data_IF_909722460526
#
_entry.id   IF_909722460526
#
_cell.length_a   1.000
_cell.length_b   1.000
_cell.length_c   1.000
_cell.angle_alpha   90.00
_cell.angle_beta   90.00
_cell.angle_gamma   90.00
#
_symmetry.space_group_name_H-M   'P 1'
#
loop_
_entity.id
_entity.type
_entity.pdbx_description
1 polymer ?
#
# COMPACT_ATOMS: atom_id res chain seq x y z
N UNK A 1 -18.66 -44.16 3.56
CA UNK A 1 -17.64 -43.18 3.37
C UNK A 1 -17.81 -42.70 2.75
N UNK A 2 -17.84 -41.36 3.55
CA UNK A 2 -17.67 -39.48 3.13
C UNK A 2 -16.91 -39.10 4.47
N UNK A 3 -15.80 -38.88 4.31
CA UNK A 3 -14.86 -38.28 5.18
C UNK A 3 -15.26 -36.52 5.64
N UNK A 4 -16.11 -36.45 6.61
CA UNK A 4 -16.31 -35.03 6.51
C UNK A 4 -15.11 -33.90 6.70
N UNK A 5 -15.49 -33.40 5.78
CA UNK A 5 -14.86 -31.92 5.13
C UNK A 5 -14.11 -31.65 6.51
N UNK A 6 -12.71 -31.27 7.15
CA UNK A 6 -12.46 -30.49 8.30
C UNK A 6 -12.33 -29.60 7.24
N UNK A 7 -13.28 -28.46 7.40
CA UNK A 7 -13.04 -27.11 8.18
C UNK A 7 -11.94 -26.52 8.70
N UNK A 8 -10.94 -26.76 7.68
CA UNK A 8 -9.37 -26.14 8.52
C UNK A 8 -10.01 -24.49 8.08
N UNK A 9 -9.93 -23.96 9.31
CA UNK A 9 -9.78 -22.39 9.81
C UNK A 9 -8.86 -22.54 9.94
N UNK A 10 -7.84 -22.02 8.66
CA UNK A 10 -6.30 -21.73 8.35
C UNK A 10 -6.10 -20.12 9.15
N UNK A 11 -5.78 -20.49 10.45
CA UNK A 11 -5.54 -18.84 10.93
C UNK A 11 -3.99 -18.85 10.74
N UNK A 12 -3.62 -17.99 9.68
CA UNK A 12 -2.42 -17.88 9.08
C UNK A 12 -1.51 -16.69 9.72
N UNK A 13 -0.83 -17.98 10.90
CA UNK A 13 0.11 -16.41 12.01
C UNK A 13 1.45 -15.48 10.95
N UNK A 14 1.09 -16.27 9.75
CA UNK A 14 2.74 -15.25 9.14
C UNK A 14 2.08 -13.81 8.21
N UNK A 15 0.52 -13.91 8.01
CA UNK A 15 0.03 -12.81 7.52
C UNK A 15 0.80 -11.76 8.30
N UNK A 16 0.37 -11.77 9.34
CA UNK A 16 0.47 -10.51 9.94
C UNK A 16 1.99 -9.71 10.23
N UNK A 17 3.61 -10.50 9.91
CA UNK A 17 4.38 -9.53 9.24
C UNK A 17 4.34 -8.79 8.26
N UNK A 18 3.78 -9.71 7.32
CA UNK A 18 4.43 -9.43 5.72
C UNK A 18 3.30 -7.72 5.45
N UNK A 19 2.39 -7.37 6.20
CA UNK A 19 1.57 -6.13 6.26
C UNK A 19 2.27 -4.75 6.56
N UNK A 20 3.12 -5.29 7.61
CA UNK A 20 4.27 -3.92 7.84
C UNK A 20 5.18 -3.77 6.68
N UNK A 21 5.67 -4.50 6.27
CA UNK A 21 7.25 -4.59 5.41
C UNK A 21 6.22 -3.44 4.31
N UNK A 22 5.06 -4.04 3.67
CA UNK A 22 4.14 -3.36 2.64
C UNK A 22 3.71 -1.63 2.98
N UNK A 23 3.58 -1.70 4.21
CA UNK A 23 3.37 -0.42 4.82
C UNK A 23 4.20 0.94 4.62
N UNK A 24 5.49 -0.11 5.63
CA UNK A 24 6.90 1.04 5.47
C UNK A 24 7.27 1.39 3.79
N UNK A 25 7.40 0.23 3.00
CA UNK A 25 7.42 0.43 1.83
C UNK A 25 7.00 1.38 0.61
N UNK A 26 5.32 1.50 1.24
CA UNK A 26 4.66 2.30 0.38
C UNK A 26 4.97 3.73 0.85
N UNK A 27 4.83 3.87 2.56
CA UNK A 27 5.51 5.32 3.02
C UNK A 27 6.38 5.49 2.81
N UNK A 28 7.80 4.93 2.30
CA UNK A 28 9.14 5.35 1.63
C UNK A 28 8.48 5.66 0.34
N UNK A 29 7.81 5.35 -0.40
CA UNK A 29 7.60 5.27 -1.63
C UNK A 29 7.33 6.71 -2.23
N UNK A 30 6.53 7.46 -0.82
CA UNK A 30 6.25 8.58 -1.07
C UNK A 30 6.68 9.40 -0.50
N UNK A 31 7.88 9.10 0.05
CA UNK A 31 8.88 10.03 1.23
C UNK A 31 8.50 10.40 2.30
N UNK A 32 7.36 9.66 2.68
CA UNK A 32 6.75 9.88 3.83
C UNK A 32 7.35 9.12 5.30
N UNK A 33 7.02 9.58 6.12
CA UNK A 33 7.27 8.71 7.69
C UNK A 33 6.48 7.38 8.00
N UNK A 34 6.77 6.57 8.73
CA UNK A 34 5.46 5.52 9.51
C UNK A 34 4.51 6.29 10.48
N UNK A 35 4.84 7.55 10.65
CA UNK A 35 4.23 8.34 11.73
C UNK A 35 2.97 9.60 10.81
N UNK A 36 3.18 9.20 9.28
CA UNK A 36 2.33 10.02 8.51
C UNK A 36 0.76 10.01 8.69
N UNK A 37 0.07 10.96 8.79
CA UNK A 37 -1.08 10.56 8.72
C UNK A 37 -1.88 10.65 7.75
N UNK A 38 -3.34 10.60 7.18
CA UNK A 38 -3.82 10.34 5.66
C UNK A 38 -4.09 11.14 5.25
N UNK A 39 -4.11 12.85 6.27
CA UNK A 39 -3.78 13.94 5.59
C UNK A 39 -2.60 14.17 4.90
N UNK A 40 -1.37 13.72 5.19
CA UNK A 40 0.01 13.89 5.07
C UNK A 40 0.38 13.06 3.40
N UNK A 41 -0.47 12.14 3.35
CA UNK A 41 -0.36 10.94 2.76
C UNK A 41 -0.90 11.36 1.30
N UNK A 42 -2.63 12.27 1.81
CA UNK A 42 -3.14 12.88 0.47
C UNK A 42 -1.88 14.30 -0.17
N UNK A 43 -1.25 14.94 0.75
CA UNK A 43 -0.61 15.83 0.52
C UNK A 43 0.71 15.89 -0.26
N UNK A 44 1.04 14.38 -0.04
CA UNK A 44 2.52 14.45 -0.47
C UNK A 44 1.94 13.25 -2.14
N UNK A 45 0.78 12.53 -2.08
CA UNK A 45 0.41 12.12 -3.63
C UNK A 45 -0.48 13.09 -4.37
N UNK A 46 -0.74 14.27 -3.74
CA UNK A 46 -1.13 14.85 -4.65
C UNK A 46 -0.06 15.86 -5.37
N UNK A 47 1.01 16.35 -4.53
CA UNK A 47 2.20 16.81 -5.09
C UNK A 47 3.16 16.09 -5.65
N UNK A 48 2.75 14.51 -5.26
CA UNK A 48 3.98 13.42 -6.49
C UNK A 48 3.33 13.52 -7.41
N UNK A 49 1.79 13.53 -7.82
CA UNK A 49 1.06 13.00 -9.28
C UNK A 49 1.24 14.45 -10.07
N UNK A 50 1.43 15.74 -9.64
CA UNK A 50 2.27 16.85 -10.00
C UNK A 50 3.37 16.53 -10.57
N UNK A 51 4.40 16.37 -9.71
CA UNK A 51 5.67 15.52 -10.16
C UNK A 51 6.22 14.04 -11.15
N UNK A 52 4.72 13.81 -11.15
CA UNK A 52 5.25 12.10 -12.00
C UNK A 52 3.59 12.01 -13.09
N UNK A 53 3.43 13.08 -13.27
CA UNK A 53 2.38 13.15 -14.30
C UNK A 53 2.78 12.90 -15.47
N UNK A 54 1.82 11.83 -16.19
CA UNK A 54 2.62 11.34 -16.86
C UNK A 54 2.69 12.02 -18.46
N UNK A 55 2.13 13.36 -18.55
CA UNK A 55 2.26 14.27 -19.71
C UNK A 55 3.75 14.97 -19.31
N UNK A 56 4.06 15.09 -18.08
CA UNK A 56 5.30 15.77 -17.90
C UNK A 56 6.58 14.86 -17.82
N UNK A 57 6.11 14.11 -16.86
CA UNK A 57 7.58 12.81 -16.78
C UNK A 57 6.97 11.71 -17.57
N UNK A 58 6.14 11.33 -18.22
CA UNK A 58 6.16 9.98 -18.91
C UNK A 58 6.70 8.88 -17.71
N UNK A 59 6.61 8.49 -16.44
CA UNK A 59 6.70 7.64 -15.65
C UNK A 59 5.56 7.07 -14.70
N UNK A 60 4.41 6.56 -15.86
CA UNK A 60 3.72 5.62 -15.72
C UNK A 60 3.72 4.38 -14.55
N UNK A 61 4.64 3.89 -14.28
CA UNK A 61 5.24 2.92 -13.34
C UNK A 61 5.24 3.59 -11.83
N UNK A 62 6.24 4.30 -11.79
CA UNK A 62 6.36 5.05 -11.00
C UNK A 62 5.23 6.32 -10.06
N UNK A 63 4.06 6.32 -10.99
CA UNK A 63 2.83 6.97 -10.32
C UNK A 63 2.00 5.44 -10.21
N UNK A 64 1.79 4.44 -10.84
CA UNK A 64 1.55 3.31 -10.46
C UNK A 64 1.57 2.60 -9.37
N UNK A 65 2.91 2.53 -8.63
CA UNK A 65 3.57 2.38 -7.57
C UNK A 65 3.07 3.38 -6.29
N UNK A 66 2.93 4.59 -6.66
CA UNK A 66 2.59 5.65 -5.46
C UNK A 66 1.16 5.77 -5.38
N UNK A 67 0.47 5.48 -6.17
CA UNK A 67 -1.14 5.12 -6.29
C UNK A 67 -1.69 3.92 -5.53
N UNK A 68 -0.67 2.96 -5.99
CA UNK A 68 -1.07 1.41 -5.18
C UNK A 68 -1.06 1.59 -3.53
N UNK A 69 0.99 2.31 -3.08
CA UNK A 69 1.07 2.67 -1.55
C UNK A 69 -0.15 3.40 -1.37
N UNK A 70 -0.58 4.64 -1.90
CA UNK A 70 -1.93 5.67 -1.47
C UNK A 70 -2.98 4.61 -0.95
N UNK A 71 -3.53 3.69 -2.32
CA UNK A 71 -4.55 2.95 -2.04
C UNK A 71 -4.46 1.80 -0.45
N UNK A 72 -3.55 1.12 0.11
CA UNK A 72 -3.35 0.11 0.64
C UNK A 72 -3.19 0.86 1.89
N UNK A 73 -2.70 2.42 2.05
CA UNK A 73 -2.57 2.96 3.19
C UNK A 73 -4.12 3.92 3.79
N UNK A 74 -5.05 3.93 2.11
CA UNK A 74 -6.02 4.79 3.03
C UNK A 74 -7.38 3.20 3.08
N UNK A 75 -6.39 2.31 2.75
CA UNK A 75 -7.51 0.97 3.28
C UNK A 75 -7.32 -0.05 4.61
N UNK A 76 -6.39 0.48 4.68
CA UNK A 76 -5.45 0.35 6.50
C UNK A 76 -5.79 1.12 7.56
N UNK A 77 -6.09 2.39 6.95
CA UNK A 77 -6.64 3.61 8.22
C UNK A 77 -7.73 3.85 8.36
#
# INVERSE_FOLDING_TARGET
MGRPDEFHYEYDFDKYNEESFKVKKALSSLGLKESSSKEDIKKAYHNLAKKFHPDVSGHQEDFKKIKDAYDYLMSRG
#
